data_IF_523835260079
#
_entry.id   IF_523835260079
#
_cell.length_a   1.000
_cell.length_b   1.000
_cell.length_c   1.000
_cell.angle_alpha   90.00
_cell.angle_beta   90.00
_cell.angle_gamma   90.00
#
_symmetry.space_group_name_H-M   'P 1'
#
loop_
_entity.id
_entity.type
_entity.pdbx_description
1 polymer ?
#
# COMPACT_ATOMS: atom_id res chain seq x y z
N UNK A 1 -7.67 -5.05 -1.87
CA UNK A 1 -6.90 -4.93 -0.26
C UNK A 1 -7.18 -3.49 0.35
N UNK A 2 -6.39 -3.03 -0.08
CA UNK A 2 -6.32 -1.58 0.63
C UNK A 2 -7.88 -0.79 1.02
N UNK A 3 -7.96 0.20 1.87
CA UNK A 3 -9.02 0.42 2.08
C UNK A 3 -10.46 -0.41 2.55
N UNK A 4 -9.98 -1.71 2.29
CA UNK A 4 -11.60 -2.93 2.60
C UNK A 4 -11.01 -3.37 4.11
N UNK A 5 -12.29 -3.81 4.85
CA UNK A 5 -11.80 -4.95 6.05
C UNK A 5 -11.90 -6.11 5.57
N UNK A 6 -11.57 -7.16 6.47
CA UNK A 6 -11.14 -8.63 5.41
C UNK A 6 -12.32 -9.46 5.27
N UNK A 7 -13.78 -9.01 5.76
CA UNK A 7 -15.24 -9.97 5.71
C UNK A 7 -15.49 -9.64 4.70
N UNK A 8 -14.99 -8.16 4.13
CA UNK A 8 -15.73 -7.73 2.75
C UNK A 8 -16.08 -9.02 1.34
N UNK A 9 -16.26 -9.19 0.99
CA UNK A 9 -16.86 -10.08 -0.05
C UNK A 9 -15.94 -10.12 -0.94
N UNK A 10 -15.83 -8.96 -1.89
CA UNK A 10 -14.46 -8.56 -2.25
C UNK A 10 -13.30 -9.17 -2.09
N UNK A 11 -13.16 -8.64 -1.11
CA UNK A 11 -11.66 -9.38 -0.11
C UNK A 11 -11.56 -11.19 -0.11
N UNK A 12 -12.95 -11.35 0.43
CA UNK A 12 -13.29 -12.89 0.41
C UNK A 12 -13.38 -13.74 -0.76
N UNK A 13 -13.66 -13.03 -2.22
CA UNK A 13 -13.79 -13.87 -3.24
C UNK A 13 -12.12 -14.36 -3.95
N UNK A 14 -11.28 -12.79 -3.67
CA UNK A 14 -10.15 -12.47 -4.36
C UNK A 14 -9.38 -13.59 -3.85
N UNK A 15 -9.17 -13.33 -2.00
CA UNK A 15 -8.49 -14.28 -1.93
C UNK A 15 -8.41 -15.84 -1.82
N UNK A 16 -9.63 -16.31 -2.63
CA UNK A 16 -9.48 -17.74 -3.29
C UNK A 16 -8.72 -18.00 -4.64
N UNK A 17 -7.69 -16.88 -5.27
CA UNK A 17 -7.39 -16.67 -6.54
C UNK A 17 -6.09 -16.80 -6.53
N UNK A 18 -5.53 -15.88 -4.92
CA UNK A 18 -4.19 -15.35 -4.72
C UNK A 18 -3.28 -16.36 -4.31
N UNK A 19 -2.03 -16.44 -4.63
CA UNK A 19 -0.91 -17.54 -4.21
C UNK A 19 -0.70 -17.12 -2.98
N UNK A 20 -1.20 -15.84 -2.43
CA UNK A 20 -0.25 -15.79 -0.74
C UNK A 20 -1.69 -15.86 0.42
N UNK A 21 -1.03 -15.89 1.47
CA UNK A 21 -2.10 -16.22 2.84
C UNK A 21 -3.18 -14.54 3.16
N UNK A 22 -3.91 -14.52 2.96
CA UNK A 22 -4.65 -12.84 3.59
C UNK A 22 -5.51 -13.56 5.00
N UNK A 23 -4.74 -12.80 6.08
CA UNK A 23 -5.44 -12.87 7.58
C UNK A 23 -6.22 -11.54 8.10
N UNK A 24 -7.12 -11.72 8.58
CA UNK A 24 -7.18 -10.24 9.97
C UNK A 24 -6.37 -9.85 10.30
N UNK A 25 -6.40 -8.70 10.56
CA UNK A 25 -5.43 -8.19 11.73
C UNK A 25 -6.17 -8.02 12.90
N UNK A 26 -5.78 -7.15 13.99
CA UNK A 26 -6.29 -6.97 15.29
C UNK A 26 -7.56 -6.18 15.25
N UNK A 27 -7.77 -5.08 14.22
CA UNK A 27 -8.40 -4.18 13.82
C UNK A 27 -9.82 -4.79 12.41
N UNK A 28 -9.61 -6.17 12.13
CA UNK A 28 -10.20 -6.59 11.18
C UNK A 28 -10.47 -6.35 9.85
N UNK A 29 -8.74 -5.92 9.28
CA UNK A 29 -8.99 -5.05 8.68
C UNK A 29 -7.64 -6.17 7.40
N UNK A 30 -7.71 -6.36 6.67
CA UNK A 30 -6.74 -7.52 5.82
C UNK A 30 -5.14 -7.53 5.98
N UNK A 31 -4.44 -7.91 6.21
CA UNK A 31 -3.10 -7.93 5.89
C UNK A 31 -2.78 -9.62 5.26
N UNK A 32 -1.26 -9.06 4.70
CA UNK A 32 -0.86 -10.53 3.70
C UNK A 32 0.33 -10.99 4.37
N UNK A 33 -0.26 -12.55 5.09
CA UNK A 33 0.65 -13.11 5.54
C UNK A 33 1.73 -13.94 4.77
N UNK A 34 3.21 -13.35 4.95
CA UNK A 34 4.48 -14.30 3.82
C UNK A 34 5.01 -14.61 5.33
N UNK A 35 6.16 -16.00 4.65
CA UNK A 35 7.37 -16.69 5.36
C UNK A 35 8.63 -15.56 4.51
N UNK A 36 8.97 -14.70 5.87
CA UNK A 36 10.55 -14.14 5.46
C UNK A 36 11.41 -14.91 6.35
N UNK A 37 12.56 -15.26 6.03
CA UNK A 37 13.42 -15.77 6.52
C UNK A 37 13.39 -16.33 7.75
N UNK A 38 12.36 -17.89 7.42
CA UNK A 38 12.02 -18.72 7.86
C UNK A 38 10.79 -17.84 9.44
N UNK A 39 11.04 -17.03 9.33
CA UNK A 39 9.34 -16.48 10.03
C UNK A 39 8.59 -15.75 9.47
N UNK A 40 7.23 -16.07 10.07
CA UNK A 40 5.86 -15.36 9.35
C UNK A 40 5.68 -14.26 10.13
N UNK A 41 5.73 -13.19 8.70
CA UNK A 41 5.30 -11.80 9.23
C UNK A 41 4.16 -11.80 8.41
N UNK A 42 3.40 -10.53 8.66
CA UNK A 42 2.12 -9.79 8.59
C UNK A 42 2.29 -8.29 7.77
N UNK A 43 2.23 -8.23 6.47
CA UNK A 43 1.68 -6.71 6.09
C UNK A 43 0.60 -6.18 5.63
N UNK A 44 0.52 -4.82 6.26
CA UNK A 44 -1.30 -4.49 5.69
C UNK A 44 -0.53 -4.30 3.97
N UNK A 45 -2.17 -3.92 3.60
CA UNK A 45 -1.44 -3.36 2.30
C UNK A 45 -1.89 -1.76 1.78
N UNK A 46 -1.09 -1.24 3.07
CA UNK A 46 -0.68 0.11 2.96
C UNK A 46 0.79 0.01 3.32
N UNK A 47 1.41 -1.05 3.85
CA UNK A 47 2.84 -1.31 4.09
C UNK A 47 3.53 -1.75 2.47
N UNK A 48 2.82 -2.90 2.11
CA UNK A 48 3.17 -3.29 0.93
C UNK A 48 3.52 -2.28 0.22
N UNK A 49 2.10 -0.99 -0.22
CA UNK A 49 2.05 0.03 -0.98
C UNK A 49 3.23 1.44 -0.55
N UNK A 50 3.40 0.97 0.69
CA UNK A 50 4.71 2.11 0.82
C UNK A 50 5.87 1.16 0.33
N UNK A 51 5.75 0.27 0.63
CA UNK A 51 7.63 -0.67 0.01
C UNK A 51 7.36 -0.11 -1.77
N UNK A 52 5.93 -0.71 -2.34
CA UNK A 52 6.21 0.13 -3.99
C UNK A 52 6.43 1.51 -4.33
N UNK A 53 5.91 2.18 -3.60
CA UNK A 53 6.34 3.82 -3.28
C UNK A 53 7.69 4.07 -3.42
N UNK A 54 8.22 3.44 -1.57
CA UNK A 54 9.55 3.59 -1.33
C UNK A 54 11.01 2.79 -2.77
N UNK A 55 10.21 1.85 -3.47
CA UNK A 55 10.99 1.75 -4.67
C UNK A 55 10.98 2.48 -5.44
N UNK A 56 9.83 3.28 -6.27
CA UNK A 56 9.97 4.32 -6.65
C UNK A 56 10.59 5.32 -6.90
N UNK A 57 10.83 5.46 -4.92
CA UNK A 57 11.52 6.88 -4.71
C UNK A 57 12.98 6.47 -4.80
N UNK A 58 13.10 5.05 -4.45
CA UNK A 58 15.08 4.60 -4.75
C UNK A 58 15.45 4.02 -5.72
N UNK A 59 14.91 2.70 -5.89
CA UNK A 59 15.80 1.81 -6.81
C UNK A 59 15.41 2.22 -8.12
N UNK A 60 14.49 3.16 -8.69
CA UNK A 60 13.95 3.70 -10.33
C UNK A 60 14.24 4.79 -10.50
N UNK A 61 14.55 5.74 -9.41
CA UNK A 61 13.89 6.93 -9.31
C UNK A 61 14.60 7.98 -9.05
N UNK A 62 13.52 9.28 -9.26
CA UNK A 62 13.79 10.56 -9.12
C UNK A 62 15.00 10.52 -8.30
N UNK A 63 15.22 10.67 -7.19
CA UNK A 63 16.32 10.87 -6.13
C UNK A 63 17.73 10.26 -6.77
N UNK A 64 17.99 8.87 -7.14
CA UNK A 64 19.05 8.52 -8.15
C UNK A 64 19.26 9.38 -9.65
N UNK A 65 18.39 10.21 -10.15
CA UNK A 65 18.11 10.75 -11.48
C UNK A 65 18.40 12.37 -10.88
N UNK A 66 18.49 12.70 -9.78
CA UNK A 66 18.22 14.49 -9.45
C UNK A 66 19.29 14.90 -8.75
N UNK A 67 20.17 13.63 -8.18
CA UNK A 67 20.72 13.61 -6.95
C UNK A 67 20.63 14.13 -5.97
N UNK A 68 19.57 14.23 -4.74
CA UNK A 68 19.02 14.83 -3.53
C UNK A 68 17.55 14.38 -3.51
N UNK A 69 17.50 13.99 -2.31
CA UNK A 69 16.51 13.99 -1.71
C UNK A 69 14.80 14.50 -2.58
N UNK A 70 13.77 13.34 -2.46
CA UNK A 70 12.33 13.36 -2.66
C UNK A 70 11.60 13.73 -1.98
N UNK A 71 11.16 14.57 -1.32
CA UNK A 71 10.08 14.98 -0.68
C UNK A 71 8.66 15.14 -0.63
N UNK A 72 8.49 15.37 -1.81
CA UNK A 72 6.70 15.45 -2.09
C UNK A 72 6.75 15.23 -3.14
N UNK A 73 5.01 14.67 -3.68
CA UNK A 73 4.69 13.56 -4.48
C UNK A 73 3.12 13.56 -4.56
N UNK A 74 2.73 13.45 -6.13
CA UNK A 74 1.22 13.60 -6.34
C UNK A 74 1.22 12.17 -6.88
N UNK A 75 -0.23 11.50 -6.16
CA UNK A 75 -0.24 9.71 -6.12
C UNK A 75 -1.69 9.69 -7.34
N UNK A 76 -1.35 8.95 -8.16
CA UNK A 76 -2.54 9.01 -8.60
C UNK A 76 -3.46 7.99 -8.06
N UNK A 77 -5.06 8.06 -7.98
CA UNK A 77 -5.93 6.38 -7.78
C UNK A 77 -6.86 6.53 -8.46
N UNK A 78 -7.51 5.21 -8.81
CA UNK A 78 -8.42 5.26 -9.79
C UNK A 78 -9.70 6.37 -9.25
N UNK A 79 -10.59 6.29 -9.96
CA UNK A 79 -11.70 7.78 -9.75
C UNK A 79 -13.27 6.83 -8.90
N UNK A 80 -13.09 5.45 -8.48
CA UNK A 80 -14.01 4.71 -7.86
C UNK A 80 -13.31 4.54 -6.84
N UNK A 81 -12.10 5.07 -6.42
CA UNK A 81 -12.09 4.73 -5.11
C UNK A 81 -12.60 5.65 -4.17
N UNK A 82 -12.56 4.90 -2.88
CA UNK A 82 -13.58 5.81 -1.67
C UNK A 82 -12.55 6.52 -0.73
N UNK A 83 -13.33 7.12 0.58
CA UNK A 83 -12.39 7.86 0.73
C UNK A 83 -11.42 7.09 1.68
N UNK A 84 -11.75 5.90 2.31
CA UNK A 84 -11.07 4.98 3.06
C UNK A 84 -9.92 4.61 2.35
N UNK A 85 -9.90 4.21 0.42
CA UNK A 85 -9.15 3.57 -0.06
C UNK A 85 -8.09 4.71 -0.44
N UNK A 86 -8.57 6.29 -0.39
CA UNK A 86 -7.86 6.99 -1.27
C UNK A 86 -7.33 7.78 0.24
N UNK A 87 -7.11 7.67 1.79
CA UNK A 87 -6.80 7.75 2.71
C UNK A 87 -5.17 6.83 2.87
N UNK A 88 -5.91 5.52 2.50
CA UNK A 88 -4.87 4.27 2.64
C UNK A 88 -3.87 4.39 1.91
N UNK A 89 -3.58 5.33 0.60
CA UNK A 89 -3.00 5.28 -0.22
C UNK A 89 -1.95 6.40 0.41
N UNK A 90 -2.40 7.38 1.00
CA UNK A 90 -1.99 8.72 1.54
C UNK A 90 -1.28 8.53 2.50
N UNK A 91 -1.63 7.54 3.45
CA UNK A 91 -1.08 6.85 4.67
C UNK A 91 -0.04 5.74 4.04
N UNK A 92 -0.29 5.15 2.69
CA UNK A 92 1.35 4.48 2.38
C UNK A 92 2.29 5.84 1.68
N UNK A 93 2.13 6.71 1.33
CA UNK A 93 2.93 7.87 1.18
C UNK A 93 3.56 8.32 2.78
N UNK A 94 2.89 8.41 3.25
CA UNK A 94 3.40 9.29 4.86
C UNK A 94 4.26 8.20 4.77
N UNK A 95 3.83 6.90 5.10
CA UNK A 95 5.48 5.82 5.59
C UNK A 95 6.80 5.92 4.89
N UNK A 96 6.91 6.60 3.86
CA UNK A 96 7.91 6.23 3.06
C UNK A 96 8.60 8.27 3.50
N UNK A 97 8.09 8.46 3.80
CA UNK A 97 8.41 10.25 4.29
C UNK A 97 8.22 10.62 3.20
N UNK A 98 7.12 10.66 2.23
CA UNK A 98 6.83 11.57 1.33
C UNK A 98 5.57 12.29 1.59
N UNK A 99 5.64 14.14 1.67
CA UNK A 99 4.34 14.71 1.58
C UNK A 99 3.58 14.21 0.48
N UNK A 100 2.63 14.13 0.92
CA UNK A 100 1.77 13.34 -0.57
C UNK A 100 0.55 15.02 -0.26
N UNK A 101 1.37 15.97 -1.03
CA UNK A 101 0.56 16.81 -2.05
C UNK A 101 -1.06 17.09 -2.18
N UNK A 102 -1.05 15.75 -2.95
CA UNK A 102 -2.17 14.85 -3.46
C UNK A 102 -2.78 13.72 -3.38
N UNK A 103 -3.83 13.45 -3.44
CA UNK A 103 -4.15 12.44 -4.05
C UNK A 103 -5.12 12.67 -5.16
N UNK A 104 -4.86 12.49 -6.48
CA UNK A 104 -5.88 13.12 -7.86
C UNK A 104 -6.71 11.53 -8.17
N UNK A 105 -7.19 12.08 -8.78
CA UNK A 105 -7.92 10.93 -10.19
C UNK A 105 -6.79 10.73 -11.46
N UNK A 106 -6.37 9.25 -11.48
CA UNK A 106 -6.55 8.26 -12.97
C UNK A 106 -7.40 9.34 -13.92
#
# INVERSE_FOLDING_TARGET
LIGRKFDDYVVQSNTKHWPFEVIPNDSGKPAVQIEFKGEKQSFTPEEISALIIMKLKLQQSAESFLGGPVTDAVISVPAYFNEAQRQAIKDAGTITGLNSIRVVNE
#
